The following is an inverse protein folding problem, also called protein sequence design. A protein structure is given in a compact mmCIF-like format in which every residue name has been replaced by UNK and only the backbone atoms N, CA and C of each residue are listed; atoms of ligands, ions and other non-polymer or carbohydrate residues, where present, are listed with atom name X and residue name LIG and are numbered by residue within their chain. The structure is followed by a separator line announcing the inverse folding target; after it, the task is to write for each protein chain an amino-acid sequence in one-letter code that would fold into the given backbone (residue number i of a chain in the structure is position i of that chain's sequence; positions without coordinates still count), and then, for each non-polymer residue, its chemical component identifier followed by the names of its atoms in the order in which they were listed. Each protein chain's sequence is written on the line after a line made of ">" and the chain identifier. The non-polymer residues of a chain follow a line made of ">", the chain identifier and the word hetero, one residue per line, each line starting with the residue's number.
data_IF_491603855133
#
_entry.id   IF_491603855133
#
_cell.length_a   1.000
_cell.length_b   1.000
_cell.length_c   1.000
_cell.angle_alpha   90.00
_cell.angle_beta   90.00
_cell.angle_gamma   90.00
#
_symmetry.space_group_name_H-M   'P 1'
#
loop_
_entity.id
_entity.type
_entity.pdbx_description
1 polymer ?
#
# COMPACT_ATOMS: atom_id res chain seq x y z
N UNK A 1 -3.56 -11.26 7.17
CA UNK A 1 -4.42 -10.10 6.33
C UNK A 1 -6.02 -11.15 6.07
N UNK A 2 -7.09 -10.26 5.87
CA UNK A 2 -8.27 -10.63 5.26
C UNK A 2 -8.51 -10.89 3.68
N UNK A 3 -8.82 -10.86 2.80
CA UNK A 3 -8.91 -10.42 1.47
C UNK A 3 -9.79 -9.19 1.51
N UNK A 4 -9.23 -7.82 1.24
CA UNK A 4 -10.53 -6.76 1.43
C UNK A 4 -9.57 -6.11 2.24
N UNK A 5 -8.66 -6.12 3.22
CA UNK A 5 -8.29 -5.00 4.08
C UNK A 5 -7.05 -4.57 3.27
N UNK A 6 -6.61 -3.28 3.96
CA UNK A 6 -5.62 -2.55 3.01
C UNK A 6 -4.42 -2.65 3.99
N UNK A 7 -2.81 -1.96 3.00
CA UNK A 7 -2.05 -1.00 4.03
C UNK A 7 -2.20 0.56 4.19
N UNK A 8 -1.59 0.43 5.23
CA UNK A 8 -0.89 2.66 5.44
C UNK A 8 0.31 2.34 4.70
N UNK A 9 0.47 3.09 3.76
CA UNK A 9 1.85 3.38 3.09
C UNK A 9 2.19 4.84 3.87
N UNK A 10 3.45 5.05 4.56
CA UNK A 10 4.03 5.93 4.95
C UNK A 10 5.17 6.55 4.03
N UNK A 11 5.23 7.85 3.60
CA UNK A 11 5.96 7.95 1.90
C UNK A 11 6.51 9.44 2.51
N UNK A 12 8.09 9.30 2.60
CA UNK A 12 8.78 10.47 3.14
C UNK A 12 9.52 10.96 1.61
N UNK A 13 10.04 12.03 1.20
CA UNK A 13 10.33 12.29 -0.05
C UNK A 13 10.72 14.09 0.34
N UNK A 14 12.09 13.87 -0.20
CA UNK A 14 12.30 15.42 -0.37
C UNK A 14 11.42 16.30 -1.45
N UNK A 15 10.81 15.40 -2.18
CA UNK A 15 10.09 16.29 -3.24
C UNK A 15 8.68 16.86 -2.48
N UNK A 16 8.30 16.28 -1.56
CA UNK A 16 6.59 16.40 -0.50
C UNK A 16 7.67 17.61 0.80
N UNK A 17 6.33 18.39 1.24
CA UNK A 17 6.10 19.21 1.91
C UNK A 17 6.58 18.51 3.08
N UNK A 18 5.34 17.49 3.13
CA UNK A 18 5.15 17.11 4.37
C UNK A 18 5.38 15.46 3.67
N UNK A 19 5.31 14.63 5.63
CA UNK A 19 5.13 13.09 4.99
C UNK A 19 4.02 12.96 4.85
N UNK A 20 3.61 11.95 3.44
CA UNK A 20 2.15 11.47 2.62
C UNK A 20 1.83 10.46 3.66
N UNK A 21 0.54 9.75 3.80
CA UNK A 21 0.18 8.61 4.47
C UNK A 21 -0.79 8.11 3.50
N UNK A 22 -0.91 6.89 2.64
CA UNK A 22 -1.86 6.56 1.61
C UNK A 22 -2.12 5.16 1.92
N UNK A 23 -3.64 5.14 1.72
CA UNK A 23 -4.07 3.15 2.01
C UNK A 23 -3.93 3.03 0.58
N UNK A 24 -3.59 1.74 0.74
CA UNK A 24 -3.86 0.42 -0.65
C UNK A 24 -3.89 -0.92 -0.51
N UNK A 25 -5.06 -1.31 -1.01
CA UNK A 25 -5.31 -2.68 -0.57
C UNK A 25 -4.25 -3.56 -1.18
N UNK A 26 -4.70 -4.75 -0.41
CA UNK A 26 -4.05 -6.04 -0.39
C UNK A 26 -4.17 -6.52 -1.77
N UNK A 27 -4.03 -6.59 -2.61
CA UNK A 27 -3.88 -6.74 -4.09
C UNK A 27 -3.70 -8.35 -4.46
N UNK A 28 -3.45 -9.54 -3.88
CA UNK A 28 -2.62 -10.81 -3.92
C UNK A 28 -3.27 -11.48 -2.49
N UNK A 29 -3.48 -12.73 -2.90
CA UNK A 29 -3.64 -13.93 -1.36
C UNK A 29 -2.52 -13.60 -0.51
N UNK A 30 -3.24 -14.41 0.83
CA UNK A 30 -2.11 -13.64 1.52
C UNK A 30 -0.96 -14.91 1.25
N UNK A 31 0.38 -14.28 1.63
CA UNK A 31 1.64 -14.96 1.41
C UNK A 31 2.54 -14.85 2.64
N UNK A 32 3.14 -15.43 2.72
CA UNK A 32 4.54 -15.57 3.81
C UNK A 32 5.44 -14.22 3.67
N UNK A 33 5.42 -13.69 4.58
CA UNK A 33 6.69 -12.45 4.24
C UNK A 33 6.61 -11.43 3.62
N UNK A 34 5.71 -11.60 2.53
CA UNK A 34 5.07 -10.50 1.35
C UNK A 34 3.51 -9.69 1.25
N UNK A 35 3.96 -8.92 1.12
CA UNK A 35 2.72 -8.40 0.68
C UNK A 35 3.06 -7.36 -0.85
N UNK A 36 1.22 -7.10 -1.32
CA UNK A 36 1.23 -6.79 -2.61
C UNK A 36 -0.04 -6.00 -3.16
N UNK A 37 0.43 -4.68 -3.37
CA UNK A 37 -0.78 -3.54 -3.56
C UNK A 37 -0.42 -3.02 -5.08
N UNK A 38 -1.76 -2.89 -5.85
CA UNK A 38 -1.76 -2.04 -7.29
C UNK A 38 -1.61 -0.65 -6.84
N UNK A 39 -1.16 0.00 -7.57
CA UNK A 39 -1.38 1.78 -7.43
C UNK A 39 -1.39 2.47 -8.87
N UNK A 40 -2.85 2.42 -8.70
CA UNK A 40 -3.12 3.59 -9.85
C UNK A 40 -2.42 4.69 -10.28
N UNK A 41 -1.66 5.42 -11.13
CA UNK A 41 -1.02 6.11 -11.38
C UNK A 41 -2.55 7.34 -11.45
N UNK A 42 -2.32 8.59 -10.87
CA UNK A 42 -3.77 9.59 -10.87
C UNK A 42 -3.19 11.16 -11.27
N UNK A 43 -3.73 11.65 -11.88
CA UNK A 43 -2.93 12.80 -12.36
C UNK A 43 -3.55 13.74 -11.05
N UNK A 44 -1.76 14.54 -11.62
CA UNK A 44 -1.36 15.57 -10.34
C UNK A 44 -1.19 14.74 -9.19
N UNK A 45 -1.16 13.48 -8.75
CA UNK A 45 -1.57 12.61 -7.79
C UNK A 45 -0.06 12.93 -6.73
N UNK A 46 -0.08 13.44 -5.85
CA UNK A 46 1.56 13.18 -5.35
C UNK A 46 1.99 11.94 -5.15
N UNK A 47 1.76 10.83 -4.61
CA UNK A 47 1.56 9.72 -4.52
C UNK A 47 1.65 8.65 -4.92
N UNK A 48 1.05 8.48 -5.54
CA UNK A 48 0.34 7.97 -6.72
C UNK A 48 1.84 8.24 -7.93
N UNK A 49 2.36 9.06 -8.23
CA UNK A 49 3.08 9.51 -9.36
C UNK A 49 4.72 9.13 -8.68
N UNK A 50 4.76 9.84 -7.69
CA UNK A 50 6.14 9.54 -6.61
C UNK A 50 6.44 7.46 -6.90
N UNK A 51 5.35 7.04 -6.25
CA UNK A 51 5.59 5.76 -6.16
C UNK A 51 5.81 4.62 -7.33
N UNK A 52 5.05 5.59 -8.75
CA UNK A 52 5.61 5.33 -10.21
C UNK A 52 6.75 5.47 -11.14
N UNK A 53 6.99 6.71 -10.49
CA UNK A 53 8.55 7.38 -10.84
C UNK A 53 9.68 7.05 -10.46
N UNK A 54 9.53 7.06 -9.27
CA UNK A 54 11.12 7.44 -8.25
C UNK A 54 10.65 6.05 -7.34
N UNK A 55 10.08 5.81 -6.55
CA UNK A 55 10.13 4.65 -5.95
C UNK A 55 10.78 2.80 -6.67
N UNK A 56 12.21 2.38 -6.00
CA UNK A 56 12.55 1.55 -7.35
C UNK A 56 12.71 -0.19 -6.08
N UNK A 57 13.50 -0.80 -6.73
CA UNK A 57 13.26 -2.18 -5.89
C UNK A 57 14.92 -2.21 -5.05
N UNK A 58 14.57 -2.38 -4.09
CA UNK A 58 15.82 -2.32 -3.12
C UNK A 58 15.75 -0.75 -1.94
N UNK A 59 14.47 -0.31 -2.55
CA UNK A 59 13.92 1.04 -1.44
C UNK A 59 12.73 0.16 -0.54
N UNK A 60 13.29 1.24 0.88
CA UNK A 60 12.21 1.25 2.10
C UNK A 60 10.99 2.68 2.30
N UNK A 61 10.35 1.82 2.34
CA UNK A 61 8.96 1.84 2.80
C UNK A 61 8.80 1.57 4.31
N UNK A 62 7.56 2.76 5.09
CA UNK A 62 7.22 2.40 6.14
C UNK A 62 6.32 1.80 6.34
N UNK A 63 5.39 0.65 6.87
CA UNK A 63 3.71 0.57 6.45
C UNK A 63 3.63 0.30 7.82
N UNK A 64 2.15 -0.06 8.47
CA UNK A 64 1.36 0.34 8.98
C UNK A 64 0.64 -1.20 8.72
N UNK A 65 0.27 -1.79 9.88
CA UNK A 65 -0.38 -3.43 9.90
C UNK A 65 -1.45 -3.56 8.90
N UNK A 66 -2.16 -4.43 8.67
CA UNK A 66 -3.01 -4.44 7.70
C UNK A 66 -4.26 -4.26 8.56
N UNK A 67 -5.18 -3.64 7.87
CA UNK A 67 -6.68 -2.88 8.94
C UNK A 67 -7.73 -3.12 7.84
N UNK A 68 -8.70 -2.41 8.47
CA UNK A 68 -9.82 -2.51 7.55
C UNK A 68 -11.52 -3.03 8.21
N UNK A 69 -12.30 -3.10 8.03
CA UNK A 69 -13.40 -3.71 8.58
C UNK A 69 -14.82 -4.20 7.28
N UNK A 70 -14.17 -4.16 5.38
CA UNK A 70 -14.03 -4.79 4.74
C UNK A 70 -13.42 -5.61 4.32
N UNK A 71 -13.89 -7.07 4.80
CA UNK A 71 -13.25 -8.45 4.28
C UNK A 71 -14.36 -9.65 3.82
N UNK A 72 -14.03 -10.27 2.99
CA UNK A 72 -14.72 -11.34 2.85
C UNK A 72 -14.34 -12.87 4.34
N UNK A 73 -15.03 -12.93 4.76
CA UNK A 73 -14.81 -14.07 5.64
C UNK A 73 -14.51 -15.17 4.62
N UNK A 74 -13.45 -16.32 5.31
CA UNK A 74 -13.15 -17.25 4.52
C UNK A 74 -12.90 -18.41 6.10
N UNK A 75 -13.66 -18.43 6.45
CA UNK A 75 -14.09 -19.83 7.50
C UNK A 75 -14.25 -21.05 6.52
N UNK A 76 -13.30 -21.70 6.50
CA UNK A 76 -13.24 -22.84 5.81
C UNK A 76 -13.74 -24.14 6.84
N UNK A 77 -14.82 -23.80 6.51
CA UNK A 77 -15.34 -24.87 7.19
C UNK A 77 -14.93 -26.64 7.02
#
# INVERSE_FOLDING_TARGET
>A
YKPGQYLGIYINSDKFENQEIRQYSLSSSVQENTYRISVKREQGGKVSNYLHDELNIGDKVKLAAPAGDFFMDVDTN
#
